data_IF_790261866107
#
_entry.id   IF_790261866107
#
_cell.length_a   1.000
_cell.length_b   1.000
_cell.length_c   1.000
_cell.angle_alpha   90.00
_cell.angle_beta   90.00
_cell.angle_gamma   90.00
#
_symmetry.space_group_name_H-M   'P 1'
#
loop_
_entity.id
_entity.type
_entity.pdbx_description
1 polymer ?
#
# COMPACT_ATOMS: atom_id res chain seq x y z
N UNK A 1 -1.13 -8.08 -9.72
CA UNK A 1 -1.62 -7.30 -8.20
C UNK A 1 -1.90 -8.49 -7.40
N UNK A 2 -0.98 -8.47 -6.08
CA UNK A 2 -1.84 -8.71 -4.94
C UNK A 2 -1.75 -8.12 -3.56
N UNK A 3 -2.44 -7.53 -3.34
CA UNK A 3 -2.83 -6.23 -2.35
C UNK A 3 -2.86 -6.51 -0.84
N UNK A 4 -3.71 -8.15 -0.75
CA UNK A 4 -3.09 -9.25 0.30
C UNK A 4 -2.23 -9.13 0.93
N UNK A 5 -1.05 -9.12 0.55
CA UNK A 5 0.87 -8.96 0.47
C UNK A 5 0.70 -7.79 1.50
N UNK A 6 0.44 -6.74 0.85
CA UNK A 6 0.45 -5.06 1.34
C UNK A 6 -0.50 -5.15 2.58
N UNK A 7 -1.54 -5.55 2.83
CA UNK A 7 -2.30 -5.35 4.02
C UNK A 7 -1.67 -6.33 5.29
N UNK A 8 -0.92 -7.63 4.67
CA UNK A 8 -0.30 -8.71 5.56
C UNK A 8 0.62 -8.05 6.31
N UNK A 9 1.93 -6.92 5.50
CA UNK A 9 2.86 -6.13 5.59
C UNK A 9 2.69 -5.05 6.51
N UNK A 10 1.65 -4.31 6.23
CA UNK A 10 1.10 -3.57 7.02
C UNK A 10 0.54 -3.86 8.35
N UNK A 11 -0.23 -4.94 8.46
CA UNK A 11 -0.71 -5.45 9.86
C UNK A 11 0.79 -5.93 10.49
N UNK A 12 1.79 -6.44 9.89
CA UNK A 12 3.29 -7.12 10.83
C UNK A 12 3.97 -6.07 10.41
N UNK A 13 3.52 -4.86 10.60
CA UNK A 13 3.94 -4.07 10.97
C UNK A 13 3.80 -2.89 11.96
N UNK A 14 2.28 -3.42 12.58
CA UNK A 14 1.23 -2.20 13.28
C UNK A 14 0.76 -1.50 12.68
N UNK A 15 0.64 -1.03 11.31
CA UNK A 15 0.30 0.29 10.92
C UNK A 15 -0.88 -0.02 10.57
N UNK A 16 -1.86 1.45 10.67
CA UNK A 16 -3.27 1.29 10.66
C UNK A 16 -3.42 2.06 9.43
N UNK A 17 -4.46 1.37 8.69
CA UNK A 17 -5.27 2.11 7.43
C UNK A 17 -4.84 4.03 7.31
N UNK A 18 -5.31 4.22 8.16
CA UNK A 18 -5.29 5.82 8.18
C UNK A 18 -4.07 6.25 8.46
N UNK A 19 -3.13 5.75 8.68
CA UNK A 19 -1.66 6.07 8.89
C UNK A 19 -0.94 6.01 7.46
N UNK A 20 -0.94 5.08 6.58
CA UNK A 20 -0.75 5.12 5.10
C UNK A 20 -1.42 6.07 4.37
N UNK A 21 -2.93 6.14 4.70
CA UNK A 21 -3.61 7.08 3.94
C UNK A 21 -2.93 8.79 3.99
N UNK A 22 -2.62 8.98 5.34
CA UNK A 22 -1.74 10.52 6.03
C UNK A 22 -0.36 10.49 4.87
N UNK A 23 0.05 9.04 4.97
CA UNK A 23 1.88 9.01 3.78
C UNK A 23 1.48 9.45 2.30
N UNK A 24 0.30 8.84 2.20
CA UNK A 24 0.29 9.16 1.48
C UNK A 24 -0.80 10.58 0.19
N UNK A 25 -0.86 11.01 1.54
CA UNK A 25 -1.91 12.57 1.48
C UNK A 25 -3.39 12.08 0.80
N UNK A 26 -4.01 10.94 1.21
CA UNK A 26 -5.15 10.82 0.95
C UNK A 26 -5.94 10.24 2.14
N UNK A 27 -7.37 10.64 1.76
CA UNK A 27 -8.37 10.32 2.67
C UNK A 27 -8.84 8.83 3.29
N UNK A 28 -8.43 8.16 4.59
CA UNK A 28 -8.40 6.67 4.78
C UNK A 28 -9.36 6.12 3.86
N UNK A 29 -10.77 6.15 3.73
CA UNK A 29 -11.58 5.81 2.74
C UNK A 29 -11.01 5.58 1.25
N UNK A 30 -9.76 6.40 0.93
CA UNK A 30 -9.65 6.28 -0.93
C UNK A 30 -8.74 4.74 0.01
N UNK A 31 -7.52 5.17 0.61
CA UNK A 31 -6.46 3.65 1.25
C UNK A 31 -7.65 2.41 0.87
N UNK A 32 -8.73 2.61 1.61
CA UNK A 32 -9.10 1.42 2.51
C UNK A 32 -9.63 0.77 0.69
N UNK A 33 -10.42 1.30 -0.15
CA UNK A 33 -10.87 1.43 -1.56
C UNK A 33 -9.64 0.26 -2.03
N UNK A 34 -8.60 1.47 -2.31
CA UNK A 34 -7.02 1.24 -2.90
C UNK A 34 -6.57 -0.47 -2.22
N UNK A 35 -6.48 -0.71 -0.99
CA UNK A 35 -6.11 -2.04 -0.35
C UNK A 35 -6.94 -3.19 -0.83
N UNK A 36 -8.18 -2.72 -0.67
CA UNK A 36 -9.25 -3.63 -1.08
C UNK A 36 -8.95 -4.13 -2.23
N UNK A 37 -8.55 -3.70 -3.63
CA UNK A 37 -8.54 -3.77 -4.98
C UNK A 37 -9.90 -3.43 -5.43
N UNK A 38 -10.58 -2.17 -4.69
CA UNK A 38 -11.66 -1.63 -5.55
C UNK A 38 -11.50 -0.12 -6.44
N UNK A 39 -9.93 0.09 -6.38
CA UNK A 39 -8.93 1.12 -6.60
C UNK A 39 -7.98 0.88 -6.99
N UNK A 40 -7.09 1.08 -8.14
CA UNK A 40 -5.80 1.43 -8.47
C UNK A 40 -5.32 2.32 -7.55
N UNK A 41 -4.21 1.70 -6.92
CA UNK A 41 -2.57 2.67 -6.55
C UNK A 41 -1.65 3.45 -7.94
N UNK A 42 -2.06 4.49 -7.62
CA UNK A 42 -0.88 5.32 -8.60
C UNK A 42 0.54 4.99 -8.76
N UNK A 43 1.43 4.97 -9.73
CA UNK A 43 2.33 4.67 -9.45
C UNK A 43 3.52 5.46 -9.11
N UNK A 44 2.91 6.50 -8.44
CA UNK A 44 3.68 7.99 -7.46
C UNK A 44 3.31 7.05 -5.93
N UNK A 45 2.15 6.60 -5.48
CA UNK A 45 1.47 5.75 -4.66
C UNK A 45 2.10 4.53 -4.08
N UNK A 46 2.66 3.98 -5.14
CA UNK A 46 3.29 2.29 -4.91
C UNK A 46 4.62 2.85 -4.82
N UNK A 47 5.49 3.59 -5.47
CA UNK A 47 6.59 3.83 -5.14
C UNK A 47 7.13 4.88 -3.56
N UNK A 48 6.07 5.59 -2.93
CA UNK A 48 5.98 5.98 -1.92
C UNK A 48 6.12 4.70 -0.75
N UNK A 49 5.13 4.06 -1.07
CA UNK A 49 4.91 2.33 -0.17
C UNK A 49 6.30 1.76 -0.47
N UNK A 50 6.87 1.59 -1.43
CA UNK A 50 7.81 0.59 -1.59
C UNK A 50 9.27 1.15 -0.83
N UNK A 51 9.15 2.86 -1.00
CA UNK A 51 10.40 3.43 0.29
C UNK A 51 10.19 2.99 1.33
N UNK A 52 8.53 3.43 1.87
CA UNK A 52 8.22 3.25 3.41
C UNK A 52 8.28 1.71 4.02
N UNK A 53 8.09 1.01 3.66
CA UNK A 53 8.29 -0.70 3.67
C UNK A 53 9.34 -1.18 3.44
N UNK A 54 10.42 -0.26 2.53
CA UNK A 54 11.83 -1.19 2.64
C UNK A 54 11.83 -2.23 1.61
N UNK A 55 10.34 -2.39 0.51
CA UNK A 55 10.75 -3.60 -0.22
C UNK A 55 11.44 -3.76 -1.67
N UNK A 56 11.93 -4.78 -1.59
CA UNK A 56 12.97 -5.51 -3.00
C UNK A 56 11.63 -4.50 -4.25
N UNK A 57 12.60 -5.04 -5.27
CA UNK A 57 11.85 -5.21 -6.52
C UNK A 57 10.89 -6.24 -6.87
N UNK A 58 11.30 -7.42 -5.92
CA UNK A 58 10.34 -8.65 -6.80
C UNK A 58 9.29 -8.34 -5.88
N UNK A 59 9.39 -7.93 -4.39
CA UNK A 59 8.03 -7.82 -3.36
C UNK A 59 7.36 -6.77 -4.25
N UNK A 60 7.87 -5.53 -4.44
CA UNK A 60 7.11 -4.75 -5.40
C UNK A 60 6.36 -4.79 -6.21
N UNK A 61 6.91 -5.72 -7.68
CA UNK A 61 6.50 -6.08 -8.71
C UNK A 61 5.26 -6.93 -8.61
N UNK A 62 5.08 -8.41 -7.42
CA UNK A 62 4.53 -8.76 -7.50
C UNK A 62 2.79 -8.39 -6.21
N UNK A 63 3.05 -7.10 -5.51
CA UNK A 63 2.08 -6.08 -4.92
C UNK A 63 1.61 -5.87 -6.09
N UNK A 64 2.39 -4.55 -6.95
CA UNK A 64 1.51 -3.69 -7.82
C UNK A 64 1.24 -3.88 -8.97
N UNK A 65 1.76 -4.92 -9.76
CA UNK A 65 1.70 -6.05 -10.92
C UNK A 65 1.65 -6.84 -10.84
#
# INVERSE_FOLDING_TARGET
>A
MKLEKLKILRIKKGIKQKDIATLLNITANSYTKKENNKNPFTLREAKILKDFFSMSNEIFIEIFF
#
